data_IF_135757233109
#
_entry.id   IF_135757233109
#
_cell.length_a   1.000
_cell.length_b   1.000
_cell.length_c   1.000
_cell.angle_alpha   90.00
_cell.angle_beta   90.00
_cell.angle_gamma   90.00
#
_symmetry.space_group_name_H-M   'P 1'
#
loop_
_entity.id
_entity.type
_entity.pdbx_description
1 polymer ?
#
# COMPACT_ATOMS: atom_id res chain seq x y z
N UNK A 1 37.89 8.27 42.13
CA UNK A 1 37.80 7.84 40.58
C UNK A 1 36.66 9.17 40.37
N UNK A 2 37.39 9.94 39.31
CA UNK A 2 36.80 11.44 38.57
C UNK A 2 35.85 10.48 37.83
N UNK A 3 34.34 10.77 37.28
CA UNK A 3 33.41 10.46 36.68
C UNK A 3 34.20 10.34 35.39
N UNK A 4 34.10 9.55 34.47
CA UNK A 4 34.56 9.73 32.87
C UNK A 4 33.87 11.32 32.28
N UNK A 5 35.00 12.41 32.34
CA UNK A 5 33.98 13.26 31.67
C UNK A 5 33.70 12.95 30.92
N UNK A 6 32.42 13.23 30.32
CA UNK A 6 31.66 13.48 29.25
C UNK A 6 31.85 14.11 28.16
N UNK A 7 32.51 13.20 26.58
CA UNK A 7 33.06 14.20 25.92
C UNK A 7 32.09 14.43 25.02
N UNK A 8 31.35 16.01 25.25
CA UNK A 8 30.00 16.38 24.53
C UNK A 8 30.31 16.95 23.56
N UNK A 9 30.75 16.88 21.95
CA UNK A 9 30.86 17.57 21.13
C UNK A 9 29.70 17.83 20.16
N UNK A 10 29.20 18.91 20.36
CA UNK A 10 27.71 18.93 19.99
C UNK A 10 27.52 19.24 18.19
N UNK A 11 28.47 19.07 17.60
CA UNK A 11 29.11 19.25 16.40
C UNK A 11 29.40 17.70 15.97
N UNK A 12 29.23 16.71 16.90
CA UNK A 12 29.62 15.36 16.24
C UNK A 12 28.28 14.20 15.76
N UNK A 13 27.24 14.83 16.51
CA UNK A 13 25.72 14.10 15.81
C UNK A 13 25.15 14.55 14.49
N UNK A 14 25.70 15.86 13.93
CA UNK A 14 25.03 16.13 12.84
C UNK A 14 26.32 15.65 11.97
N UNK A 15 27.64 15.47 12.19
CA UNK A 15 28.70 15.39 11.14
C UNK A 15 28.39 13.99 10.61
N UNK A 16 28.06 13.25 11.85
CA UNK A 16 27.56 11.21 11.63
C UNK A 16 26.40 11.28 10.89
N UNK A 17 25.13 12.23 11.19
CA UNK A 17 24.71 11.82 10.28
C UNK A 17 24.26 12.38 8.88
N UNK A 18 25.16 13.43 8.77
CA UNK A 18 25.42 13.76 6.93
C UNK A 18 26.22 12.96 6.50
N UNK A 19 27.37 12.05 7.58
CA UNK A 19 28.15 11.08 6.21
C UNK A 19 27.57 9.68 6.31
N UNK A 20 26.23 9.37 7.46
CA UNK A 20 25.63 8.35 7.14
C UNK A 20 24.48 8.59 5.61
N UNK A 21 24.41 9.89 5.36
CA UNK A 21 23.22 9.55 4.38
C UNK A 21 24.08 10.06 3.55
N UNK A 22 25.50 10.20 2.95
CA UNK A 22 26.02 10.15 2.09
C UNK A 22 26.04 8.73 1.69
N UNK A 23 26.80 7.82 2.72
CA UNK A 23 26.95 6.50 2.53
C UNK A 23 25.49 5.84 2.29
N UNK A 24 24.35 6.18 2.16
CA UNK A 24 23.07 5.71 2.09
C UNK A 24 23.24 6.35 0.26
N UNK A 25 23.47 7.54 -0.13
CA UNK A 25 23.58 8.01 -1.52
C UNK A 25 24.50 7.36 -2.43
N UNK A 26 25.44 6.48 -1.61
CA UNK A 26 26.51 5.92 -2.60
C UNK A 26 25.75 4.39 -2.36
N UNK A 27 25.35 3.48 -1.98
CA UNK A 27 24.98 2.33 -1.41
C UNK A 27 25.82 1.65 -0.53
N UNK A 28 26.56 2.54 0.51
CA UNK A 28 27.03 1.85 1.41
C UNK A 28 26.76 1.63 2.22
N UNK A 29 27.12 0.04 3.04
CA UNK A 29 26.93 -0.11 4.32
C UNK A 29 25.06 -0.84 4.31
N UNK A 30 24.54 -0.12 3.11
CA UNK A 30 23.10 -0.02 3.38
C UNK A 30 22.65 -1.89 4.02
N UNK A 31 21.86 -1.90 4.70
CA UNK A 31 21.61 -3.52 4.91
C UNK A 31 20.20 -4.15 4.23
N UNK A 32 19.44 -2.68 4.21
CA UNK A 32 18.15 -2.84 3.29
C UNK A 32 17.72 -1.96 2.58
N UNK A 33 16.73 -2.73 1.82
CA UNK A 33 16.02 -1.97 0.45
C UNK A 33 14.53 -1.49 0.85
N UNK A 34 13.92 -0.27 0.90
CA UNK A 34 12.62 -0.26 1.20
C UNK A 34 12.02 0.12 -0.48
N UNK A 35 10.86 -0.53 -0.09
CA UNK A 35 10.23 -0.95 -1.65
C UNK A 35 9.07 0.06 -1.73
N UNK A 36 8.56 0.87 -2.25
CA UNK A 36 7.33 1.90 -2.68
C UNK A 36 7.29 2.05 -3.45
N UNK A 37 6.32 1.14 -4.32
CA UNK A 37 5.95 0.91 -5.98
C UNK A 37 7.03 -0.03 -6.29
N UNK A 38 7.24 0.79 -7.73
CA UNK A 38 8.42 0.17 -8.26
C UNK A 38 9.84 1.01 -8.45
N UNK A 39 9.83 1.32 -6.66
CA UNK A 39 11.27 3.00 -6.76
C UNK A 39 11.61 1.77 -5.41
N UNK A 40 13.41 1.29 -5.48
CA UNK A 40 13.65 1.09 -4.19
C UNK A 40 14.55 1.90 -3.65
N UNK A 41 14.81 2.14 -2.57
CA UNK A 41 15.22 2.90 -1.54
C UNK A 41 16.21 2.27 -0.78
N UNK A 42 17.54 2.32 -0.77
CA UNK A 42 18.65 1.63 0.02
C UNK A 42 18.56 2.44 1.42
N UNK A 43 18.95 1.40 2.31
CA UNK A 43 19.36 2.24 3.99
C UNK A 43 19.64 1.65 5.00
N UNK A 44 19.56 2.07 5.85
CA UNK A 44 20.49 1.60 6.99
C UNK A 44 19.65 1.61 8.27
N UNK A 45 19.29 -0.11 8.62
CA UNK A 45 18.38 -0.63 9.68
C UNK A 45 18.70 0.14 10.87
N UNK A 46 19.33 0.05 11.49
CA UNK A 46 19.81 1.07 12.71
C UNK A 46 19.57 2.25 12.11
N UNK A 47 19.43 3.67 11.64
CA UNK A 47 18.96 5.06 11.22
C UNK A 47 17.59 4.52 11.12
N UNK A 48 16.99 3.95 10.52
CA UNK A 48 15.86 3.63 10.39
C UNK A 48 14.68 3.16 11.95
N UNK A 49 15.39 2.63 12.59
CA UNK A 49 15.03 1.94 13.77
C UNK A 49 15.10 3.09 14.60
N UNK A 50 16.30 3.91 15.05
CA UNK A 50 16.50 5.13 15.85
C UNK A 50 15.76 6.11 15.70
N UNK A 51 14.90 6.27 14.32
CA UNK A 51 14.06 7.28 13.64
C UNK A 51 12.56 7.25 13.97
N UNK A 52 12.42 5.42 14.17
CA UNK A 52 10.84 5.28 13.88
C UNK A 52 10.45 4.24 15.04
N UNK A 53 10.04 4.29 15.61
CA UNK A 53 9.16 2.90 16.31
C UNK A 53 8.83 1.85 15.16
N UNK A 54 8.09 2.93 14.45
CA UNK A 54 7.09 1.54 12.76
C UNK A 54 8.33 0.31 12.59
N UNK A 55 9.28 1.55 12.30
CA UNK A 55 10.86 0.29 11.21
C UNK A 55 11.15 -0.27 12.63
N UNK A 56 11.48 0.17 13.92
CA UNK A 56 12.58 -0.77 15.02
C UNK A 56 11.66 -2.01 15.17
N UNK A 57 10.12 -2.01 15.56
CA UNK A 57 9.34 -2.93 15.26
C UNK A 57 9.38 -3.60 14.14
N UNK A 58 8.77 -3.12 12.67
CA UNK A 58 8.93 -4.16 11.86
C UNK A 58 10.54 -4.70 11.46
N UNK A 59 11.71 -4.13 11.60
CA UNK A 59 12.66 -4.37 11.56
C UNK A 59 13.49 -5.90 12.34
N UNK A 60 12.42 -5.89 13.53
CA UNK A 60 13.06 -6.59 14.94
C UNK A 60 12.47 -8.13 14.59
N UNK A 61 10.69 -7.83 14.37
CA UNK A 61 9.57 -9.12 13.52
C UNK A 61 10.73 -9.21 12.31
N UNK A 62 10.14 -10.69 11.82
CA UNK A 62 10.89 -11.19 11.09
C UNK A 62 9.32 -11.53 10.67
N UNK A 63 7.83 -11.39 10.98
CA UNK A 63 6.72 -11.35 10.79
C UNK A 63 6.32 -10.00 9.92
N UNK A 64 5.17 -10.87 8.66
CA UNK A 64 4.73 -9.42 7.70
C UNK A 64 4.20 -8.26 8.78
N UNK A 65 4.44 -7.08 8.87
CA UNK A 65 3.71 -6.15 8.94
C UNK A 65 2.14 -6.21 8.94
N UNK A 66 1.69 -5.65 10.26
CA UNK A 66 -0.32 -5.81 10.26
C UNK A 66 -0.78 -4.81 9.08
N UNK A 67 -1.11 -5.63 8.08
CA UNK A 67 -1.92 -5.00 7.01
C UNK A 67 -2.15 -3.95 7.40
N UNK A 68 -2.54 -2.71 6.80
CA UNK A 68 -3.68 -1.31 7.12
C UNK A 68 -4.59 -2.35 6.35
N UNK A 69 -5.50 -1.38 7.59
CA UNK A 69 -7.45 -1.98 7.45
C UNK A 69 -7.55 -1.83 6.01
N UNK A 70 -7.96 -2.76 5.34
CA UNK A 70 -8.41 -2.88 3.89
C UNK A 70 -9.89 -2.02 3.75
N UNK A 71 -9.88 -1.12 2.93
CA UNK A 71 -11.17 -0.46 2.76
C UNK A 71 -12.36 -1.64 2.27
N UNK A 72 -13.72 -1.56 2.47
CA UNK A 72 -14.63 -2.37 2.28
C UNK A 72 -14.70 -2.57 1.08
N UNK A 73 -15.18 -3.67 -0.23
CA UNK A 73 -15.44 -3.77 -1.07
C UNK A 73 -16.55 -2.57 -2.13
N UNK A 74 -16.47 -1.93 -2.80
CA UNK A 74 -17.49 -1.19 -3.22
C UNK A 74 -18.79 -1.93 -2.97
N UNK A 75 -20.11 -1.77 -3.00
CA UNK A 75 -20.99 -2.68 -2.99
C UNK A 75 -21.15 -2.34 -4.18
N UNK A 76 -21.65 -3.53 -4.99
CA UNK A 76 -22.21 -3.43 -6.18
C UNK A 76 -24.20 -2.91 -6.29
N UNK A 77 -24.16 -2.07 -7.07
CA UNK A 77 -26.00 -2.19 -6.68
C UNK A 77 -26.27 -3.05 -7.52
N UNK A 78 -27.70 -3.32 -6.77
CA UNK A 78 -28.29 -4.54 -7.27
C UNK A 78 -28.88 -4.52 -8.41
N UNK A 79 -28.94 -5.84 -8.64
CA UNK A 79 -29.31 -6.58 -10.35
C UNK A 79 -30.47 -6.00 -10.77
N UNK A 80 -30.76 -4.78 -12.34
CA UNK A 80 -31.89 -4.43 -12.62
C UNK A 80 -32.92 -5.92 -12.75
N UNK A 81 -33.70 -5.31 -12.49
CA UNK A 81 -34.99 -6.56 -13.11
C UNK A 81 -35.02 -6.65 -14.48
N UNK A 82 -35.05 -7.90 -15.00
CA UNK A 82 -35.26 -8.19 -16.62
C UNK A 82 -36.20 -7.08 -16.69
N UNK A 83 -36.39 -6.53 -17.88
CA UNK A 83 -37.68 -5.53 -18.78
C UNK A 83 -38.62 -6.99 -19.23
N UNK A 84 -39.79 -6.72 -18.65
CA UNK A 84 -41.22 -7.97 -19.16
C UNK A 84 -40.82 -7.68 -20.90
N UNK A 85 -40.87 -8.93 -20.95
CA UNK A 85 -41.33 -8.94 -22.69
C UNK A 85 -42.44 -8.35 -23.43
N UNK A 86 -42.28 -7.33 -24.24
CA UNK A 86 -43.60 -6.68 -25.20
C UNK A 86 -44.30 -7.89 -25.48
N UNK A 87 -45.41 -7.31 -25.01
CA UNK A 87 -46.30 -8.03 -25.36
C UNK A 87 -46.87 -8.10 -27.46
N UNK A 88 -46.71 -9.19 -27.75
CA UNK A 88 -47.38 -9.01 -29.42
C UNK A 88 -48.64 -9.50 -29.58
N UNK A 89 -49.23 -8.40 -29.92
CA UNK A 89 -50.52 -7.87 -30.38
C UNK A 89 -50.65 -9.00 -31.39
N UNK A 90 -51.59 -10.20 -31.77
CA UNK A 90 -51.80 -10.88 -32.59
C UNK A 90 -52.46 -10.29 -33.95
N UNK A 91 -52.17 -10.43 -35.22
CA UNK A 91 -52.73 -10.14 -36.44
C UNK A 91 -53.61 -11.13 -36.72
N UNK A 92 -54.86 -10.58 -36.67
CA UNK A 92 -56.16 -11.93 -36.65
C UNK A 92 -56.34 -11.28 -38.71
N UNK A 93 -55.83 -12.41 -39.21
CA UNK A 93 -56.68 -12.36 -40.66
C UNK A 93 -57.17 -14.04 -40.95
N UNK A 94 -58.20 -13.81 -42.01
CA UNK A 94 -58.44 -14.84 -42.98
C UNK A 94 -60.35 -15.50 -42.31
N UNK A 95 -61.19 -15.59 -42.91
CA UNK A 95 -61.41 -15.01 -44.48
C UNK A 95 -62.74 -15.99 -44.70
N UNK A 96 -63.61 -15.05 -45.30
CA UNK A 96 -65.10 -15.62 -45.13
C UNK A 96 -65.48 -16.55 -46.46
N UNK A 97 -65.55 -17.82 -46.02
CA UNK A 97 -65.32 -18.94 -47.08
C UNK A 97 -66.66 -18.79 -47.15
N UNK A 98 -67.23 -19.32 -48.36
CA UNK A 98 -68.60 -19.51 -49.15
C UNK A 98 -69.54 -21.22 -48.93
N UNK A 99 -70.19 -20.80 -49.50
CA UNK A 99 -71.41 -22.37 -50.30
C UNK A 99 -71.92 -22.85 -48.94
N UNK A 100 -73.43 -22.50 -49.43
CA UNK A 100 -74.60 -23.53 -48.83
C UNK A 100 -76.12 -23.08 -48.94
#
# INVERSE_FOLDING_TARGET
>A
MPPPAEVTDPSHAPAVLRQLNEQRLRGLFCDVTLIAGDTKFPAHRSVLAASSPFFREALLTSAPLPLPPTPPPPTLPPPIPPKGEGERAGVERTQKGDVG
#
